data_IF_154003272409
#
_entry.id   IF_154003272409
#
_cell.length_a   1.000
_cell.length_b   1.000
_cell.length_c   1.000
_cell.angle_alpha   90.00
_cell.angle_beta   90.00
_cell.angle_gamma   90.00
#
_symmetry.space_group_name_H-M   'P 1'
#
loop_
_entity.id
_entity.type
_entity.pdbx_description
1 polymer ?
#
# COMPACT_ATOMS: atom_id res chain seq x y z
N UNK A 1 39.36 -11.59 -18.21
CA UNK A 1 37.77 -12.12 -18.24
C UNK A 1 37.20 -11.22 -16.89
N UNK A 2 36.58 -9.92 -16.48
CA UNK A 2 36.60 -9.64 -15.14
C UNK A 2 35.20 -9.89 -15.21
N UNK A 3 34.75 -10.62 -13.72
CA UNK A 3 33.94 -11.21 -13.22
C UNK A 3 33.33 -9.94 -12.51
N UNK A 4 32.15 -9.34 -12.64
CA UNK A 4 31.46 -8.19 -11.98
C UNK A 4 31.79 -8.82 -10.33
N UNK A 5 32.55 -7.94 -9.53
CA UNK A 5 32.63 -7.87 -8.12
C UNK A 5 31.89 -6.78 -7.63
N UNK A 6 30.44 -7.32 -8.02
CA UNK A 6 29.55 -6.02 -6.95
C UNK A 6 29.02 -7.10 -5.41
N UNK A 7 29.67 -6.46 -4.83
CA UNK A 7 29.11 -5.80 -3.37
C UNK A 7 29.27 -6.72 -2.17
N UNK A 8 29.94 -7.59 -1.37
CA UNK A 8 29.88 -7.90 -0.23
C UNK A 8 28.89 -6.72 0.79
N UNK A 9 29.00 -5.90 0.65
CA UNK A 9 27.72 -4.71 1.88
C UNK A 9 26.60 -4.87 0.81
N UNK A 10 26.12 -5.15 -0.49
CA UNK A 10 24.90 -5.16 -0.42
C UNK A 10 23.87 -6.32 -0.10
N UNK A 11 25.10 -7.75 0.22
CA UNK A 11 24.40 -8.91 0.64
C UNK A 11 24.44 -8.68 2.19
N UNK A 12 24.81 -8.00 3.06
CA UNK A 12 24.67 -6.90 4.21
C UNK A 12 23.22 -6.41 4.61
N UNK A 13 23.42 -5.77 3.41
CA UNK A 13 21.72 -4.56 3.90
C UNK A 13 20.72 -5.55 3.42
N UNK A 14 20.74 -6.28 2.08
CA UNK A 14 19.60 -6.88 2.09
C UNK A 14 19.48 -8.62 2.94
N UNK A 15 19.98 -8.50 3.89
CA UNK A 15 19.88 -9.33 4.88
C UNK A 15 19.25 -8.65 6.20
N UNK A 16 20.00 -7.27 6.23
CA UNK A 16 19.28 -6.26 7.58
C UNK A 16 17.97 -5.85 6.74
N UNK A 17 17.49 -5.70 6.03
CA UNK A 17 16.58 -5.32 5.37
C UNK A 17 15.18 -6.05 5.09
N UNK A 18 15.55 -7.60 5.32
CA UNK A 18 14.83 -8.56 4.31
C UNK A 18 13.39 -8.29 4.96
N UNK A 19 13.32 -8.28 5.71
CA UNK A 19 11.73 -7.75 6.18
C UNK A 19 11.33 -6.85 6.06
N UNK A 20 11.65 -5.58 5.83
CA UNK A 20 11.40 -4.61 5.31
C UNK A 20 10.97 -4.88 3.99
N UNK A 21 11.89 -5.09 2.81
CA UNK A 21 12.05 -5.68 1.97
C UNK A 21 10.60 -6.29 1.32
N UNK A 22 10.03 -7.45 2.67
CA UNK A 22 9.07 -9.03 2.44
C UNK A 22 7.80 -8.13 3.14
N UNK A 23 7.86 -7.12 3.82
CA UNK A 23 6.51 -6.36 4.12
C UNK A 23 6.33 -5.75 3.07
N UNK A 24 6.67 -4.40 2.66
CA UNK A 24 6.70 -3.25 1.37
C UNK A 24 6.48 -4.36 0.01
N UNK A 25 6.53 -5.69 -0.50
CA UNK A 25 6.59 -6.52 -1.26
C UNK A 25 5.48 -7.26 -1.14
N UNK A 26 4.90 -7.52 -0.18
CA UNK A 26 3.61 -7.91 0.13
C UNK A 26 2.43 -7.11 -0.13
N UNK A 27 2.87 -5.93 0.75
CA UNK A 27 1.44 -5.23 0.52
C UNK A 27 1.35 -4.42 -0.62
N UNK A 28 2.38 -4.17 -1.31
CA UNK A 28 2.31 -3.70 -2.82
C UNK A 28 1.48 -5.10 -3.85
N UNK A 29 1.57 -5.92 -3.44
CA UNK A 29 1.26 -7.41 -3.78
C UNK A 29 -0.36 -7.28 -3.66
N UNK A 30 -0.56 -7.25 -2.22
CA UNK A 30 -1.69 -7.10 -1.78
C UNK A 30 -2.44 -6.24 -2.54
N UNK A 31 -2.44 -4.74 -2.78
CA UNK A 31 -2.73 -3.70 -3.07
C UNK A 31 -3.02 -3.98 -4.80
N UNK A 32 -2.23 -4.78 -5.35
CA UNK A 32 -2.16 -4.46 -6.64
C UNK A 32 -3.64 -6.19 -7.07
N UNK A 33 -3.38 -6.97 -5.91
CA UNK A 33 -4.54 -8.06 -6.32
C UNK A 33 -6.19 -8.11 -5.92
N UNK A 34 -6.06 -6.81 -4.22
CA UNK A 34 -7.14 -6.14 -4.74
C UNK A 34 -7.63 -5.18 -5.99
N UNK A 35 -6.70 -4.34 -6.78
CA UNK A 35 -6.89 -3.48 -7.72
C UNK A 35 -7.55 -4.64 -8.76
N UNK A 36 -6.98 -5.87 -9.28
CA UNK A 36 -7.10 -6.76 -10.11
C UNK A 36 -8.74 -7.39 -9.49
N UNK A 37 -9.10 -7.96 -8.32
CA UNK A 37 -9.86 -8.62 -7.90
C UNK A 37 -11.17 -7.77 -7.92
N UNK A 38 -11.26 -6.24 -7.72
CA UNK A 38 -11.89 -5.40 -8.25
C UNK A 38 -12.70 -5.22 -9.57
N UNK A 39 -11.59 -4.80 -10.23
CA UNK A 39 -11.65 -4.53 -11.48
C UNK A 39 -12.29 -5.80 -12.24
N UNK A 40 -11.84 -7.39 -11.79
CA UNK A 40 -13.28 -8.52 -12.30
C UNK A 40 -14.05 -8.24 -11.84
N UNK A 41 -14.56 -8.56 -10.54
CA UNK A 41 -15.93 -9.05 -10.17
C UNK A 41 -16.46 -7.50 -10.80
N UNK A 42 -16.37 -6.19 -10.74
CA UNK A 42 -17.10 -5.59 -11.47
C UNK A 42 -17.24 -5.12 -12.80
N UNK A 43 -15.97 -5.70 -13.35
CA UNK A 43 -16.80 -6.19 -14.81
C UNK A 43 -17.64 -7.63 -14.62
N UNK A 44 -17.42 -8.43 -14.54
CA UNK A 44 -18.30 -9.51 -14.38
C UNK A 44 -19.95 -9.31 -14.09
N UNK A 45 -19.91 -8.44 -12.91
CA UNK A 45 -20.91 -7.92 -12.29
C UNK A 45 -21.98 -6.86 -13.69
N UNK A 46 -20.97 -6.23 -14.48
CA UNK A 46 -21.35 -5.32 -15.33
C UNK A 46 -21.63 -6.03 -17.06
N UNK A 47 -21.11 -7.40 -17.20
CA UNK A 47 -21.79 -7.83 -18.07
C UNK A 47 -22.85 -8.94 -17.69
N UNK A 48 -22.90 -9.52 -16.81
CA UNK A 48 -24.47 -10.40 -16.14
C UNK A 48 -25.53 -9.26 -16.05
N UNK A 49 -25.14 -7.60 -15.80
CA UNK A 49 -26.19 -7.01 -15.56
C UNK A 49 -26.31 -6.44 -18.03
N UNK A 50 -25.39 -6.08 -18.49
CA UNK A 50 -25.52 -6.31 -19.65
C UNK A 50 -26.96 -7.51 -20.47
N UNK A 51 -26.49 -8.20 -19.86
CA UNK A 51 -27.18 -9.78 -20.32
C UNK A 51 -28.59 -9.67 -19.75
N UNK A 52 -29.34 -8.62 -18.87
CA UNK A 52 -30.36 -8.70 -18.65
C UNK A 52 -31.41 -7.88 -19.53
N UNK A 53 -30.75 -7.26 -20.83
CA UNK A 53 -31.22 -6.17 -21.48
C UNK A 53 -31.63 -4.84 -20.66
N UNK A 54 -31.41 -4.56 -19.35
CA UNK A 54 -31.69 -3.22 -18.74
C UNK A 54 -30.76 -1.72 -18.91
N UNK A 55 -31.22 -0.97 -18.64
CA UNK A 55 -30.23 0.20 -18.60
C UNK A 55 -30.31 0.84 -17.18
N UNK A 56 -29.01 2.02 -17.12
CA UNK A 56 -28.94 2.83 -15.79
C UNK A 56 -28.82 3.94 -16.58
N UNK A 57 -29.12 4.37 -17.68
CA UNK A 57 -28.88 5.88 -18.52
C UNK A 57 -30.66 5.73 -18.87
N UNK A 58 -31.15 4.65 -19.32
CA UNK A 58 -32.72 4.75 -19.86
C UNK A 58 -33.77 4.27 -19.24
N UNK A 59 -34.27 4.59 -18.91
CA UNK A 59 -35.57 4.25 -17.73
C UNK A 59 -36.18 2.96 -18.48
N UNK A 60 -36.12 1.57 -18.11
CA UNK A 60 -36.33 0.50 -18.44
C UNK A 60 -37.83 -0.14 -17.58
N UNK A 61 -39.01 -0.12 -18.37
CA UNK A 61 -39.99 -0.12 -17.24
C UNK A 61 -40.03 -1.88 -16.99
N UNK A 62 -39.86 -1.96 -15.59
CA UNK A 62 -40.45 -3.34 -14.86
C UNK A 62 -38.79 -3.83 -14.84
N UNK A 63 -37.86 -2.83 -14.73
CA UNK A 63 -36.45 -2.90 -14.34
C UNK A 63 -35.89 -2.25 -13.29
N UNK A 64 -36.86 -2.18 -12.09
CA UNK A 64 -36.19 -1.43 -11.24
C UNK A 64 -35.23 -2.31 -10.07
N UNK A 65 -35.44 -3.39 -9.86
CA UNK A 65 -35.01 -4.56 -8.97
C UNK A 65 -34.04 -4.69 -9.53
N UNK A 66 -33.43 -5.39 -10.68
CA UNK A 66 -32.26 -5.33 -11.04
C UNK A 66 -31.22 -4.24 -11.30
N UNK A 67 -31.61 -3.42 -11.56
CA UNK A 67 -31.01 -2.15 -11.34
C UNK A 67 -30.68 -1.41 -9.99
N UNK A 68 -31.74 -1.64 -9.28
CA UNK A 68 -31.29 -1.74 -7.47
C UNK A 68 -30.47 -3.08 -6.93
N UNK A 69 -30.43 -3.61 -7.32
CA UNK A 69 -29.39 -5.07 -6.86
C UNK A 69 -28.29 -4.45 -7.73
N UNK A 70 -27.80 -4.04 -8.83
CA UNK A 70 -26.91 -3.74 -9.39
C UNK A 70 -26.10 -2.73 -8.73
N UNK A 71 -26.73 -1.54 -8.77
CA UNK A 71 -26.34 -0.19 -7.80
C UNK A 71 -26.03 -0.67 -6.29
N UNK A 72 -26.59 -1.73 -5.27
CA UNK A 72 -26.32 -1.92 -3.97
C UNK A 72 -25.59 -2.80 -4.06
N UNK A 73 -24.56 -3.89 -5.37
CA UNK A 73 -23.63 -4.20 -4.78
C UNK A 73 -22.64 -3.12 -5.57
N UNK A 74 -22.57 -2.37 -5.99
CA UNK A 74 -21.52 -1.57 -7.04
C UNK A 74 -21.37 -0.82 -5.56
N UNK A 75 -22.19 -0.37 -5.12
CA UNK A 75 -22.15 0.84 -4.45
C UNK A 75 -21.12 -0.14 -2.65
N UNK A 76 -21.93 -0.87 -2.46
CA UNK A 76 -21.51 -1.88 -1.25
C UNK A 76 -19.63 -2.52 -1.69
N UNK A 77 -19.56 -2.66 -2.48
CA UNK A 77 -17.71 -3.11 -3.50
C UNK A 77 -17.08 -1.66 -3.29
N UNK A 78 -17.79 -0.50 -3.74
CA UNK A 78 -17.04 0.67 -3.62
C UNK A 78 -16.61 1.00 -1.85
N UNK A 79 -17.63 1.03 -1.18
CA UNK A 79 -17.07 1.01 0.31
C UNK A 79 -15.98 0.10 0.68
N UNK A 80 -16.11 -1.34 0.23
CA UNK A 80 -15.24 -2.36 1.07
C UNK A 80 -13.86 -1.74 0.20
N UNK A 81 -13.87 -1.46 -1.08
CA UNK A 81 -12.59 -1.21 -1.42
C UNK A 81 -11.86 0.51 -0.55
N UNK A 82 -12.70 1.19 -0.66
CA UNK A 82 -12.77 2.68 0.03
C UNK A 82 -11.81 2.27 1.79
N UNK A 83 -12.38 1.04 2.38
CA UNK A 83 -12.08 1.23 3.76
C UNK A 83 -10.78 0.32 3.88
N UNK A 84 -10.66 -0.55 2.96
CA UNK A 84 -9.49 -1.18 2.25
C UNK A 84 -8.28 -0.87 2.23
N UNK A 85 -8.47 0.07 1.34
CA UNK A 85 -7.25 1.00 0.79
C UNK A 85 -7.11 2.18 1.77
N UNK A 86 -7.67 2.56 2.46
CA UNK A 86 -7.81 3.03 4.25
C UNK A 86 -6.72 2.66 5.17
N UNK A 87 -7.28 1.37 5.12
CA UNK A 87 -6.29 0.25 6.03
C UNK A 87 -4.58 0.21 5.86
N UNK A 88 -5.07 -0.39 4.40
CA UNK A 88 -3.43 -0.63 3.55
C UNK A 88 -2.92 0.83 3.89
N UNK A 89 -3.52 2.25 3.77
CA UNK A 89 -2.63 3.19 3.78
C UNK A 89 -2.14 3.22 5.36
N UNK A 90 -2.87 2.99 6.01
CA UNK A 90 -2.90 3.66 7.64
C UNK A 90 -1.59 2.51 8.36
N UNK A 91 -2.16 1.13 7.84
CA UNK A 91 -1.26 -0.07 8.58
C UNK A 91 0.14 0.29 8.82
N UNK A 92 1.59 0.23 7.40
CA UNK A 92 2.24 0.14 7.22
C UNK A 92 2.84 1.84 8.54
N UNK A 93 1.92 2.71 8.00
CA UNK A 93 2.03 3.80 9.17
C UNK A 93 2.29 3.37 10.54
N UNK A 94 1.08 3.13 11.14
CA UNK A 94 1.26 2.31 12.56
C UNK A 94 1.64 1.31 12.96
N UNK A 95 2.54 1.02 11.83
CA UNK A 95 3.90 -0.38 12.08
C UNK A 95 4.79 -0.15 12.39
N UNK A 96 5.00 1.70 11.37
CA UNK A 96 6.42 2.23 11.66
C UNK A 96 6.25 2.81 13.31
N UNK A 97 5.51 3.78 13.58
CA UNK A 97 4.98 4.09 14.80
C UNK A 97 5.56 3.17 16.02
N UNK A 98 4.84 2.34 15.91
CA UNK A 98 5.37 1.33 16.89
C UNK A 98 6.54 0.27 16.89
N UNK A 99 7.46 0.22 16.15
CA UNK A 99 8.45 -0.08 15.59
C UNK A 99 9.80 0.76 16.21
N UNK A 100 9.35 2.00 15.49
CA UNK A 100 10.30 3.57 16.10
C UNK A 100 10.78 3.56 17.28
N UNK A 101 9.66 3.47 18.41
CA UNK A 101 10.18 3.38 19.86
C UNK A 101 10.76 2.55 20.66
N UNK A 102 10.98 1.16 20.47
CA UNK A 102 11.68 0.19 21.07
C UNK A 102 13.21 0.83 20.21
N UNK A 103 13.25 1.11 19.13
CA UNK A 103 14.67 1.42 18.60
C UNK A 103 14.95 2.49 18.75
N UNK A 104 14.28 3.50 19.02
CA UNK A 104 14.74 4.84 19.66
C UNK A 104 15.34 4.64 20.87
N UNK A 105 14.26 3.84 22.37
CA UNK A 105 14.93 3.34 23.02
C UNK A 105 16.30 2.86 23.46
N UNK A 106 16.23 1.67 22.43
CA UNK A 106 17.66 1.04 22.38
C UNK A 106 18.62 1.61 22.49
N UNK A 107 18.88 2.94 21.30
CA UNK A 107 20.11 3.56 21.26
C UNK A 107 20.36 4.69 22.33
N UNK A 108 19.17 4.97 23.46
CA UNK A 108 19.25 5.49 24.70
C UNK A 108 19.88 4.86 25.87
N UNK A 109 19.32 3.52 25.78
CA UNK A 109 19.75 2.60 26.63
C UNK A 109 21.10 2.42 26.68
N UNK A 110 21.55 1.70 25.33
CA UNK A 110 22.58 1.37 24.89
C UNK A 110 24.29 2.55 25.32
N UNK A 111 23.68 3.68 25.73
CA UNK A 111 24.97 4.60 26.15
C UNK A 111 26.09 4.74 24.99
N UNK A 112 25.32 5.01 23.38
CA UNK A 112 26.29 4.80 22.30
C UNK A 112 26.11 6.27 21.83
N UNK A 113 25.29 6.99 22.46
CA UNK A 113 25.10 8.58 22.25
C UNK A 113 26.29 9.49 23.04
N UNK A 114 26.93 8.62 23.96
CA UNK A 114 28.57 9.13 25.14
C UNK A 114 29.45 9.02 24.39
N UNK A 115 29.72 7.76 23.35
CA UNK A 115 30.93 7.59 22.64
C UNK A 115 30.54 8.01 21.62
N UNK A 116 29.62 8.47 20.90
CA UNK A 116 29.85 9.63 19.61
C UNK A 116 29.87 11.20 19.95
N UNK A 117 29.28 11.64 21.31
CA UNK A 117 29.69 12.95 22.05
C UNK A 117 31.67 13.19 21.64
N UNK A 118 31.86 12.12 21.73
CA UNK A 118 33.39 12.47 21.79
C UNK A 118 34.18 12.46 20.81
N UNK A 119 33.36 11.99 19.15
CA UNK A 119 33.62 11.75 17.92
C UNK A 119 33.16 12.20 17.07
N UNK A 120 32.34 13.61 17.98
CA UNK A 120 31.58 14.75 17.08
C UNK A 120 30.69 14.28 15.57
N UNK A 121 30.67 12.74 16.04
CA UNK A 121 29.55 12.34 14.35
C UNK A 121 28.06 12.58 15.43
N UNK A 122 26.67 12.98 15.01
CA UNK A 122 25.48 13.07 15.19
C UNK A 122 25.00 11.96 15.18
N UNK A 123 24.45 11.38 16.44
CA UNK A 123 23.68 9.91 16.37
C UNK A 123 22.77 9.79 15.74
N UNK A 124 21.75 10.84 16.40
CA UNK A 124 20.54 10.87 15.37
C UNK A 124 20.39 11.28 14.43
N UNK A 125 21.27 11.37 13.26
CA UNK A 125 20.79 11.32 11.79
C UNK A 125 20.99 9.76 11.07
N UNK A 126 21.41 8.64 11.23
CA UNK A 126 21.61 7.49 11.18
C UNK A 126 20.14 6.56 10.91
N UNK A 127 19.57 6.63 12.61
CA UNK A 127 18.31 5.83 12.67
C UNK A 127 17.40 6.51 11.78
N UNK A 128 17.00 7.76 11.84
CA UNK A 128 16.13 8.57 11.20
C UNK A 128 16.08 8.20 9.72
N UNK A 129 17.18 8.28 8.78
CA UNK A 129 17.41 8.20 7.75
C UNK A 129 17.09 6.21 7.16
N UNK A 130 17.67 5.72 8.01
CA UNK A 130 17.06 4.35 7.73
C UNK A 130 15.60 4.28 7.63
N UNK A 131 15.16 5.11 8.57
CA UNK A 131 13.09 4.56 8.65
C UNK A 131 12.66 5.92 7.67
N UNK A 132 13.14 6.90 7.30
CA UNK A 132 12.56 8.06 6.53
C UNK A 132 12.25 7.35 5.24
N UNK A 133 13.56 6.83 4.68
CA UNK A 133 13.12 6.08 3.45
C UNK A 133 12.15 5.48 3.35
N UNK A 134 11.99 4.04 3.66
CA UNK A 134 11.06 3.26 3.96
C UNK A 134 9.76 3.62 3.80
N UNK A 135 9.43 4.56 5.06
CA UNK A 135 8.21 5.27 5.24
C UNK A 135 8.07 6.13 3.56
N UNK A 136 8.59 7.16 3.39
CA UNK A 136 8.34 8.09 2.08
C UNK A 136 7.87 6.87 1.01
N UNK A 137 8.50 5.86 0.62
CA UNK A 137 8.25 4.90 0.29
C UNK A 137 6.85 4.29 0.08
N UNK A 138 6.34 4.15 1.53
CA UNK A 138 5.33 3.49 1.75
C UNK A 138 4.06 4.26 1.22
N UNK A 139 4.68 5.29 2.04
CA UNK A 139 3.24 6.57 1.29
C UNK A 139 3.23 6.56 0.48
N UNK A 140 4.33 7.04 -0.70
CA UNK A 140 4.54 7.35 -2.10
C UNK A 140 3.45 5.99 -2.74
N UNK A 141 3.57 4.80 -2.18
CA UNK A 141 3.23 3.94 -2.70
C UNK A 141 1.72 4.17 -2.72
N UNK A 142 1.19 3.77 -1.46
CA UNK A 142 -0.01 4.05 -0.98
C UNK A 142 -0.98 5.13 -1.75
N UNK A 143 -0.21 6.08 -1.68
CA UNK A 143 -0.54 7.36 -2.67
C UNK A 143 -1.05 7.16 -3.78
N UNK A 144 -0.15 6.56 -4.58
CA UNK A 144 0.06 5.88 -5.92
C UNK A 144 -1.24 5.17 -6.41
N UNK A 145 -1.41 4.07 -5.56
CA UNK A 145 -2.22 3.28 -5.48
C UNK A 145 -4.39 3.82 -5.43
N UNK A 146 -4.14 4.74 -4.32
CA UNK A 146 -5.33 5.60 -4.27
C UNK A 146 -5.28 6.13 -5.41
N UNK A 147 -4.44 7.07 -6.52
CA UNK A 147 -4.44 8.17 -7.11
C UNK A 147 -5.03 6.93 -8.21
N UNK A 148 -4.34 5.78 -8.40
CA UNK A 148 -4.75 5.18 -10.25
C UNK A 148 -6.22 4.64 -9.73
N UNK A 149 -6.72 3.91 -8.43
CA UNK A 149 -7.86 3.60 -8.17
C UNK A 149 -8.69 5.04 -8.68
N UNK A 150 -8.59 6.24 -7.56
CA UNK A 150 -9.57 7.44 -7.80
C UNK A 150 -9.58 7.65 -9.90
N UNK A 151 -8.64 7.23 -10.58
CA UNK A 151 -8.46 7.70 -12.35
C UNK A 151 -8.95 6.21 -12.79
N UNK A 152 -9.31 4.92 -12.42
CA UNK A 152 -10.21 4.18 -13.24
C UNK A 152 -11.80 4.31 -12.57
N UNK A 153 -11.69 4.73 -11.17
CA UNK A 153 -13.12 5.42 -11.41
C UNK A 153 -13.45 6.39 -12.23
N UNK A 154 -13.08 7.29 -12.39
CA UNK A 154 -13.59 8.44 -13.17
C UNK A 154 -13.78 7.81 -15.13
N UNK A 155 -12.74 7.14 -15.06
CA UNK A 155 -12.82 6.74 -16.72
C UNK A 155 -14.26 5.55 -16.90
N UNK A 156 -15.02 5.11 -15.62
CA UNK A 156 -15.77 4.60 -15.59
C UNK A 156 -17.41 4.93 -15.18
N UNK A 157 -16.99 6.24 -14.59
CA UNK A 157 -18.28 7.17 -14.46
C UNK A 157 -18.77 8.08 -16.30
#
# INVERSE_FOLDING_TARGET
>A
MSALALRGPVRLVVRQHRLVLWISGALALAGIALVIGAWWFTSAAADDFAGTGCSVRHTVTGCGIQVRHFLSIELHYARLLNDAGLVMTALPALIGLYVAGPLIGRELDDGTCRLSWTQSVSPARRPAAKLAVPAILLVLAAAATALAFRVLRRYHA
#
